data_IF_102989163776
#
_entry.id   IF_102989163776
#
_cell.length_a   1.000
_cell.length_b   1.000
_cell.length_c   1.000
_cell.angle_alpha   90.00
_cell.angle_beta   90.00
_cell.angle_gamma   90.00
#
_symmetry.space_group_name_H-M   'P 1'
#
loop_
_entity.id
_entity.type
_entity.pdbx_description
1 polymer ?
#
# COMPACT_ATOMS: atom_id res chain seq x y z
N UNK A 1 -0.34 -30.76 -41.65
CA UNK A 1 -1.28 -29.87 -41.78
C UNK A 1 -1.30 -29.41 -40.34
N UNK A 2 -1.40 -27.77 -40.25
CA UNK A 2 -1.45 -27.39 -38.54
C UNK A 2 -2.66 -26.65 -38.49
N UNK A 3 -3.63 -27.44 -38.36
CA UNK A 3 -5.36 -26.71 -37.70
C UNK A 3 -5.25 -25.43 -36.65
N UNK A 4 -5.39 -24.47 -37.46
CA UNK A 4 -5.51 -22.83 -36.64
C UNK A 4 -6.55 -22.98 -36.11
N UNK A 5 -6.73 -22.82 -34.70
CA UNK A 5 -8.42 -22.56 -34.67
C UNK A 5 -8.54 -21.24 -34.23
N UNK A 6 -9.75 -20.48 -34.49
CA UNK A 6 -9.78 -19.14 -34.46
C UNK A 6 -9.95 -18.90 -33.28
N UNK A 7 -9.06 -17.85 -32.21
CA UNK A 7 -9.63 -17.75 -31.14
C UNK A 7 -10.91 -16.48 -31.22
N UNK A 8 -11.30 -16.81 -30.19
CA UNK A 8 -12.66 -15.94 -30.00
C UNK A 8 -12.39 -14.60 -29.00
N UNK A 9 -12.71 -13.32 -29.83
CA UNK A 9 -11.68 -12.27 -28.96
C UNK A 9 -12.78 -11.69 -27.61
N UNK A 10 -13.78 -12.80 -27.33
CA UNK A 10 -14.75 -12.83 -26.12
C UNK A 10 -13.68 -13.55 -24.94
N UNK A 11 -13.12 -14.64 -25.22
CA UNK A 11 -12.13 -14.86 -24.25
C UNK A 11 -10.52 -14.35 -23.57
N UNK A 12 -10.64 -13.07 -24.39
CA UNK A 12 -9.34 -12.18 -23.42
C UNK A 12 -9.75 -10.97 -22.73
N UNK A 13 -11.30 -10.85 -22.43
CA UNK A 13 -11.81 -10.22 -21.34
C UNK A 13 -12.15 -10.71 -19.76
N UNK A 14 -11.75 -12.17 -19.93
CA UNK A 14 -12.27 -12.76 -18.56
C UNK A 14 -11.64 -12.63 -17.68
N UNK A 15 -9.69 -12.86 -18.28
CA UNK A 15 -9.33 -12.55 -17.04
C UNK A 15 -9.09 -11.15 -16.42
N UNK A 16 -9.71 -9.98 -16.95
CA UNK A 16 -9.70 -8.41 -17.04
C UNK A 16 -10.65 -8.61 -15.86
N UNK A 17 -11.70 -8.96 -16.29
CA UNK A 17 -12.76 -9.36 -15.32
C UNK A 17 -12.85 -10.02 -14.01
N UNK A 18 -11.65 -10.48 -13.83
CA UNK A 18 -11.84 -11.45 -12.64
C UNK A 18 -10.77 -11.08 -11.77
N UNK A 19 -9.47 -9.77 -11.98
CA UNK A 19 -9.14 -8.85 -11.86
C UNK A 19 -9.45 -7.80 -11.28
N UNK A 20 -10.78 -7.45 -11.97
CA UNK A 20 -11.70 -6.22 -11.00
C UNK A 20 -12.36 -7.03 -9.89
N UNK A 21 -13.23 -7.92 -9.64
CA UNK A 21 -13.76 -8.73 -9.06
C UNK A 21 -13.08 -9.27 -7.86
N UNK A 22 -11.88 -9.64 -8.16
CA UNK A 22 -10.41 -9.69 -6.85
C UNK A 22 -10.33 -8.27 -5.96
N UNK A 23 -10.59 -7.34 -6.70
CA UNK A 23 -10.58 -6.24 -6.08
C UNK A 23 -11.45 -5.85 -5.21
N UNK A 24 -12.82 -6.28 -4.75
CA UNK A 24 -13.76 -5.48 -4.49
C UNK A 24 -14.26 -6.72 -3.24
N UNK A 25 -13.49 -7.89 -2.47
CA UNK A 25 -13.42 -8.72 -1.91
C UNK A 25 -11.80 -8.32 -0.59
N UNK A 26 -12.03 -7.05 -0.26
CA UNK A 26 -11.28 -6.62 1.09
C UNK A 26 -12.35 -5.69 1.68
N UNK A 27 -13.92 -6.31 2.24
CA UNK A 27 -14.16 -5.54 3.36
C UNK A 27 -13.31 -6.43 4.43
N UNK A 28 -13.34 -5.32 5.99
CA UNK A 28 -13.27 -5.88 7.06
C UNK A 28 -12.19 -5.89 7.49
N UNK A 29 -11.24 -4.37 7.35
CA UNK A 29 -10.27 -3.66 8.12
C UNK A 29 -9.67 -2.70 8.16
N UNK A 30 -10.78 -1.90 8.97
CA UNK A 30 -11.06 -0.22 9.43
C UNK A 30 -9.89 0.39 8.60
N UNK A 31 -9.74 1.22 7.48
CA UNK A 31 -9.79 1.97 6.63
C UNK A 31 -10.72 1.86 5.53
N UNK A 32 -11.63 3.27 5.77
CA UNK A 32 -12.61 3.15 4.39
C UNK A 32 -11.55 2.75 3.20
N UNK A 33 -13.15 1.92 2.30
CA UNK A 33 -12.43 1.58 1.07
C UNK A 33 -12.06 2.95 0.50
N UNK A 34 -10.99 2.50 -0.22
CA UNK A 34 -9.92 3.77 -0.84
C UNK A 34 -10.71 4.11 -2.20
N UNK A 35 -10.78 5.11 -2.63
CA UNK A 35 -11.31 5.22 -4.29
C UNK A 35 -10.35 5.78 -4.83
N UNK A 36 -9.51 4.31 -5.70
CA UNK A 36 -8.44 3.96 -5.96
C UNK A 36 -8.49 4.95 -7.15
N UNK A 37 -9.87 5.42 -8.15
CA UNK A 37 -9.29 6.63 -9.18
C UNK A 37 -8.61 7.93 -8.66
N UNK A 38 -9.59 8.34 -7.52
CA UNK A 38 -8.85 9.55 -7.04
C UNK A 38 -7.35 8.96 -6.67
N UNK A 39 -6.82 7.96 -6.16
CA UNK A 39 -5.55 8.05 -5.62
C UNK A 39 -4.74 7.39 -6.54
N UNK A 40 -4.82 7.18 -7.97
CA UNK A 40 -4.02 6.95 -9.24
C UNK A 40 -4.15 7.99 -9.73
N UNK A 41 -4.94 8.52 -10.14
CA UNK A 41 -4.72 10.08 -10.67
C UNK A 41 -3.85 11.33 -9.69
N UNK A 42 -4.32 11.41 -8.60
CA UNK A 42 -2.92 12.14 -7.53
C UNK A 42 -1.96 11.16 -7.49
N UNK A 43 -1.13 10.26 -7.54
CA UNK A 43 0.05 9.77 -7.61
C UNK A 43 0.72 9.92 -8.79
N UNK A 44 -0.05 9.40 -10.19
CA UNK A 44 0.00 10.10 -11.46
C UNK A 44 0.41 11.39 -11.56
N UNK A 45 -0.36 12.71 -11.07
CA UNK A 45 -0.05 13.99 -11.01
C UNK A 45 1.34 14.00 -10.54
N UNK A 46 1.31 13.74 -9.17
CA UNK A 46 2.43 14.41 -8.51
C UNK A 46 3.79 13.47 -8.31
N UNK A 47 3.97 12.18 -8.71
CA UNK A 47 4.99 11.52 -9.15
C UNK A 47 5.15 10.94 -10.13
N UNK A 48 4.49 10.63 -11.18
CA UNK A 48 4.18 9.79 -12.65
C UNK A 48 5.41 9.56 -13.26
N UNK A 49 6.50 10.36 -13.04
CA UNK A 49 8.07 10.59 -13.79
C UNK A 49 9.29 10.31 -13.18
N UNK A 50 8.66 10.47 -11.07
CA UNK A 50 9.42 9.93 -10.93
C UNK A 50 9.28 8.46 -10.05
N UNK A 51 7.80 7.70 -10.58
CA UNK A 51 8.00 6.54 -10.27
C UNK A 51 9.05 5.40 -11.36
N UNK A 52 9.74 6.48 -12.51
CA UNK A 52 9.98 5.34 -13.33
C UNK A 52 12.00 5.50 -12.94
N UNK A 53 11.73 6.16 -11.69
CA UNK A 53 13.60 6.52 -11.52
C UNK A 53 13.54 5.42 -10.67
N UNK A 54 15.06 4.38 -10.39
CA UNK A 54 15.25 3.89 -10.00
C UNK A 54 14.73 3.74 -8.49
N UNK A 55 14.92 4.21 -7.33
CA UNK A 55 14.59 4.69 -6.36
C UNK A 55 13.05 4.83 -6.08
N UNK A 56 12.49 6.02 -7.12
CA UNK A 56 11.07 5.67 -6.69
C UNK A 56 10.36 4.51 -7.11
N UNK A 57 10.73 4.15 -8.41
CA UNK A 57 10.25 2.48 -8.54
C UNK A 57 10.22 1.42 -7.40
N UNK A 58 11.63 1.47 -6.58
CA UNK A 58 11.79 0.86 -5.55
C UNK A 58 11.26 1.12 -4.13
N UNK A 59 11.12 2.52 -4.01
CA UNK A 59 9.79 3.39 -2.86
C UNK A 59 8.51 2.60 -3.25
N UNK A 60 8.10 2.49 -4.52
CA UNK A 60 6.52 2.39 -4.12
C UNK A 60 6.30 0.94 -4.61
N UNK A 61 7.39 -0.07 -5.22
CA UNK A 61 7.19 -1.47 -4.53
C UNK A 61 7.38 -1.77 -3.47
N UNK A 62 7.83 -1.38 -2.95
CA UNK A 62 7.76 -0.94 -0.90
C UNK A 62 6.46 -0.43 -0.44
N UNK A 63 6.15 0.42 -1.01
CA UNK A 63 4.55 1.18 -0.25
C UNK A 63 3.60 -0.22 -0.28
N UNK A 64 3.60 -0.76 -1.68
CA UNK A 64 3.16 -1.56 -2.35
C UNK A 64 2.78 -2.95 -1.49
N UNK A 65 4.36 -3.45 -1.75
CA UNK A 65 4.56 -4.67 -0.54
C UNK A 65 3.39 -4.41 0.79
N UNK A 66 3.41 -3.57 1.56
CA UNK A 66 3.34 -3.14 2.94
C UNK A 66 1.58 -3.16 2.89
N UNK A 67 0.97 -2.53 2.08
CA UNK A 67 -0.36 -2.36 1.50
C UNK A 67 -0.88 -3.90 1.77
N UNK A 68 0.27 -4.65 0.30
CA UNK A 68 -0.42 -6.18 0.57
C UNK A 68 -0.66 -6.95 1.83
N UNK A 69 0.67 -6.57 2.68
CA UNK A 69 0.77 -7.27 3.39
C UNK A 69 -0.20 -6.78 4.61
N UNK A 70 -0.94 -5.67 4.84
CA UNK A 70 -1.75 -5.47 5.43
C UNK A 70 -3.20 -6.19 5.04
N UNK A 71 -3.09 -5.51 4.17
CA UNK A 71 -5.35 -6.50 3.77
C UNK A 71 -4.89 -8.06 4.40
N UNK A 72 -3.81 -8.46 3.49
CA UNK A 72 -3.46 -9.68 4.09
C UNK A 72 -3.15 -10.49 5.38
N UNK A 73 -2.73 -9.53 6.30
CA UNK A 73 -2.78 -10.47 7.67
C UNK A 73 -4.67 -10.08 8.02
N UNK A 74 -4.91 -8.91 7.36
CA UNK A 74 -6.09 -8.25 8.34
C UNK A 74 -5.49 -8.15 9.67
N UNK A 75 -5.27 -7.89 10.39
CA UNK A 75 -4.88 -7.72 12.04
C UNK A 75 -5.78 -6.58 12.66
N UNK A 76 -6.43 -6.73 13.23
CA UNK A 76 -6.85 -5.52 14.52
C UNK A 76 -5.70 -4.42 14.91
N UNK A 77 -6.09 -3.39 14.74
CA UNK A 77 -5.21 -1.95 15.06
C UNK A 77 -3.64 -1.95 14.71
N UNK A 78 -3.44 -2.62 13.68
CA UNK A 78 -2.32 -2.85 13.07
C UNK A 78 -1.85 -1.71 11.72
N UNK A 79 -2.93 -0.68 11.48
CA UNK A 79 -2.80 0.07 9.99
C UNK A 79 -1.52 0.90 10.30
N UNK A 80 -1.23 1.55 11.38
CA UNK A 80 -0.29 2.76 11.60
C UNK A 80 1.45 1.62 11.84
N UNK A 81 1.65 0.67 11.86
CA UNK A 81 2.41 -0.09 11.57
C UNK A 81 2.90 -0.53 10.57
N UNK A 82 1.84 -0.80 9.53
CA UNK A 82 2.30 -0.85 7.74
C UNK A 82 2.05 0.52 7.26
N UNK A 83 2.10 1.63 8.03
CA UNK A 83 2.31 2.56 7.31
C UNK A 83 3.49 3.18 7.50
N UNK A 84 4.25 3.09 8.98
CA UNK A 84 5.70 3.25 9.32
C UNK A 84 6.24 1.95 8.70
N UNK A 85 5.87 0.98 7.84
CA UNK A 85 6.86 0.02 7.73
C UNK A 85 7.02 0.26 6.45
N UNK A 86 5.83 0.62 5.77
CA UNK A 86 6.37 0.88 4.21
C UNK A 86 6.73 2.29 3.93
N UNK A 87 7.51 3.07 4.98
CA UNK A 87 7.86 4.31 4.46
C UNK A 87 9.08 4.06 5.23
N UNK A 88 9.52 3.26 6.03
CA UNK A 88 10.55 2.70 6.32
C UNK A 88 11.53 2.04 5.37
N UNK A 89 11.11 0.88 4.73
CA UNK A 89 11.37 -0.19 3.81
C UNK A 89 11.35 1.08 2.46
N UNK A 90 10.43 2.10 2.32
CA UNK A 90 10.97 2.70 0.87
C UNK A 90 12.31 3.84 0.80
N UNK A 91 12.76 3.59 2.57
CA UNK A 91 13.85 4.24 2.63
C UNK A 91 15.12 3.65 2.73
N UNK A 92 15.19 2.08 2.65
CA UNK A 92 16.22 1.05 2.25
C UNK A 92 16.15 1.10 0.93
N UNK A 93 15.68 1.76 -0.21
CA UNK A 93 16.05 2.20 -1.80
C UNK A 93 17.32 2.44 -1.70
N UNK A 94 18.03 2.85 -2.75
CA UNK A 94 19.26 3.27 -3.18
C UNK A 94 18.50 4.47 -4.08
N UNK A 95 19.35 5.22 -4.60
CA UNK A 95 19.05 6.19 -5.68
C UNK A 95 17.76 7.03 -5.09
N UNK A 96 18.14 8.31 -6.45
CA UNK A 96 17.02 9.77 -6.07
C UNK A 96 15.67 9.23 -5.76
N UNK A 97 14.86 10.28 -5.43
CA UNK A 97 13.30 10.43 -5.27
C UNK A 97 12.26 9.45 -4.49
N UNK A 98 13.30 8.34 -3.89
CA UNK A 98 12.07 7.21 -2.90
C UNK A 98 11.54 7.92 -2.01
N UNK A 99 12.15 8.80 -1.32
CA UNK A 99 11.42 10.33 -0.45
C UNK A 99 10.53 10.73 -0.74
N UNK A 100 10.87 11.28 -1.93
CA UNK A 100 9.44 12.17 -2.58
C UNK A 100 8.60 10.97 -2.94
N UNK A 101 8.61 9.69 -3.60
CA UNK A 101 7.73 9.03 -3.87
C UNK A 101 6.61 8.43 -2.98
N UNK A 102 7.39 8.30 -1.58
CA UNK A 102 6.67 7.86 -0.16
C UNK A 102 6.04 8.98 0.03
N UNK A 103 6.41 10.04 0.13
CA UNK A 103 5.65 11.45 0.80
C UNK A 103 4.58 11.18 0.34
N UNK A 104 4.29 10.99 -1.29
CA UNK A 104 3.12 11.50 -2.78
C UNK A 104 1.94 9.80 -2.57
N UNK A 105 2.98 8.93 -2.28
CA UNK A 105 2.30 7.90 -1.94
C UNK A 105 1.49 7.52 -0.46
N UNK A 106 1.79 7.87 0.54
CA UNK A 106 1.33 8.47 1.93
C UNK A 106 0.21 9.64 1.70
N UNK A 107 0.56 11.08 0.98
CA UNK A 107 -0.29 11.88 0.94
C UNK A 107 -1.39 11.04 -0.33
N UNK A 108 -1.19 10.63 -1.24
CA UNK A 108 -2.43 10.56 -2.25
C UNK A 108 -3.46 9.49 -1.80
N UNK A 109 -2.48 8.53 -0.97
CA UNK A 109 -3.81 7.39 0.00
C UNK A 109 -4.60 8.36 1.24
N UNK A 110 -4.13 9.19 1.74
CA UNK A 110 -4.98 10.23 2.86
C UNK A 110 -6.14 10.96 2.00
N UNK A 111 -5.52 11.31 0.92
CA UNK A 111 -6.76 12.08 -0.26
C UNK A 111 -7.90 11.32 -0.77
N UNK A 112 -7.05 10.05 -0.99
CA UNK A 112 -8.40 9.30 -1.60
C UNK A 112 -9.27 8.12 -0.40
N UNK A 113 -8.89 8.55 0.72
CA UNK A 113 -10.16 7.62 1.93
C UNK A 113 -10.67 8.68 2.74
N UNK A 114 -12.03 8.89 2.51
CA UNK A 114 -13.07 9.48 3.60
C UNK A 114 -12.83 8.97 4.35
N UNK A 115 -11.88 9.86 5.96
CA UNK A 115 -11.44 9.29 7.15
C UNK A 115 -11.78 10.32 8.12
N UNK A 116 -11.72 10.11 9.26
CA UNK A 116 -12.18 10.11 10.51
C UNK A 116 -10.63 11.50 10.52
N UNK A 117 -10.50 12.98 10.96
CA UNK A 117 -9.70 13.69 10.85
C UNK A 117 -8.32 13.39 12.06
N UNK A 118 -8.73 13.08 12.80
CA UNK A 118 -7.50 12.49 13.92
C UNK A 118 -6.87 10.90 13.55
N UNK A 119 -7.59 9.58 12.97
CA UNK A 119 -6.92 8.58 11.84
C UNK A 119 -6.17 9.46 11.09
N UNK A 120 -6.40 10.22 10.28
CA UNK A 120 -5.41 10.63 9.55
C UNK A 120 -4.02 11.48 10.02
N UNK A 121 -4.13 11.67 11.15
CA UNK A 121 -2.87 12.17 12.10
C UNK A 121 -1.95 11.54 12.58
N UNK A 122 -2.31 10.54 12.89
CA UNK A 122 -1.87 9.47 13.21
C UNK A 122 -1.12 8.48 11.80
N UNK A 123 -1.94 8.50 11.02
CA UNK A 123 -1.23 7.57 9.89
C UNK A 123 0.44 8.59 9.63
N UNK A 124 -0.50 9.80 8.88
CA UNK A 124 1.14 10.82 8.65
C UNK A 124 2.00 10.66 9.96
N UNK A 125 1.89 10.76 11.30
CA UNK A 125 2.64 10.28 12.19
C UNK A 125 3.28 8.99 12.05
N UNK A 126 2.88 7.68 11.86
CA UNK A 126 3.32 6.31 11.18
C UNK A 126 3.89 7.05 10.04
N UNK A 127 3.68 7.16 8.88
CA UNK A 127 4.44 7.61 7.93
C UNK A 127 5.54 8.01 8.23
N UNK A 128 5.22 9.28 9.21
CA UNK A 128 7.15 10.63 9.09
C UNK A 128 8.06 9.93 10.01
N UNK A 129 7.04 8.86 10.87
CA UNK A 129 8.36 8.53 11.75
C UNK A 129 9.01 6.70 11.29
N UNK A 130 8.84 6.13 10.62
CA UNK A 130 9.37 5.43 9.19
C UNK A 130 10.07 6.05 8.49
N UNK A 131 9.57 7.12 7.63
CA UNK A 131 10.43 7.53 6.52
C UNK A 131 11.67 8.17 7.55
N UNK A 132 12.06 8.58 8.61
CA UNK A 132 12.94 9.08 9.61
C UNK A 132 13.96 8.03 9.92
N UNK A 133 13.44 6.49 9.96
CA UNK A 133 14.39 5.59 10.21
C UNK A 133 13.73 4.80 11.86
N UNK A 134 12.76 5.40 12.17
CA UNK A 134 11.90 5.05 13.58
C UNK A 134 11.78 3.38 13.63
N UNK A 135 11.68 2.72 14.85
CA UNK A 135 11.54 1.28 15.15
C UNK A 135 10.31 1.43 15.35
N UNK A 136 9.54 1.26 13.80
CA UNK A 136 7.69 0.89 13.27
C UNK A 136 7.64 -0.57 14.77
N UNK A 137 8.59 -1.41 15.03
CA UNK A 137 8.12 -2.47 16.05
C UNK A 137 7.88 -2.13 17.40
N UNK A 138 8.17 -1.23 17.81
CA UNK A 138 8.81 -0.71 19.29
C UNK A 138 7.43 -0.29 18.89
N UNK A 139 7.12 1.03 18.27
CA UNK A 139 6.46 2.08 18.75
C UNK A 139 4.47 1.69 18.30
N UNK A 140 4.47 0.80 17.45
CA UNK A 140 3.11 0.56 16.99
C UNK A 140 2.73 -1.48 16.72
N UNK A 141 3.25 -1.92 17.49
CA UNK A 141 3.19 -3.50 17.81
C UNK A 141 3.29 -3.38 19.14
N UNK A 142 4.04 -2.77 20.23
CA UNK A 142 3.01 -2.71 21.42
C UNK A 142 2.29 -1.87 21.96
N UNK A 143 2.75 -0.73 22.14
CA UNK A 143 1.95 0.44 22.23
C UNK A 143 0.82 0.81 21.64
N UNK A 144 0.47 -0.05 20.91
CA UNK A 144 -0.83 0.34 20.12
C UNK A 144 -1.60 -0.83 20.25
N UNK A 145 -1.25 -2.11 20.45
CA UNK A 145 -2.26 -3.16 20.76
C UNK A 145 -2.14 -3.72 19.42
N UNK A 146 -1.05 -3.72 18.76
CA UNK A 146 -1.68 -4.43 17.15
C UNK A 146 -1.14 -5.70 17.08
N UNK A 147 -1.97 -7.16 16.59
CA UNK A 147 -2.13 -8.19 16.74
C UNK A 147 -0.81 -8.87 16.04
N UNK A 148 -0.55 -8.19 15.15
CA UNK A 148 0.26 -8.53 14.01
C UNK A 148 1.74 -9.01 14.38
N UNK A 149 2.56 -10.23 13.54
CA UNK A 149 3.39 -10.82 14.22
C UNK A 149 4.36 -10.54 12.79
N UNK A 150 5.21 -10.15 13.24
CA UNK A 150 5.96 -9.53 11.67
C UNK A 150 6.85 -10.77 11.65
N UNK A 151 7.26 -11.78 11.91
CA UNK A 151 8.08 -13.01 12.22
C UNK A 151 7.30 -13.95 11.25
N UNK A 152 6.30 -14.25 11.41
CA UNK A 152 4.98 -15.18 11.30
C UNK A 152 4.38 -14.15 10.05
N UNK A 153 4.28 -13.32 9.64
CA UNK A 153 3.26 -12.58 9.15
C UNK A 153 1.88 -12.62 9.22
N UNK A 154 1.44 -13.51 10.46
CA UNK A 154 0.12 -13.52 10.81
C UNK A 154 -0.53 -13.12 12.26
N UNK A 155 -1.75 -12.86 12.37
CA UNK A 155 -2.06 -12.13 13.55
C UNK A 155 -1.97 -13.61 14.69
N UNK A 156 -2.06 -12.75 16.42
CA UNK A 156 -2.23 -13.10 17.27
C UNK A 156 -3.42 -12.76 17.65
N UNK A 157 -4.12 -13.88 17.30
CA UNK A 157 -5.97 -13.53 18.26
C UNK A 157 -5.93 -13.88 19.68
#
# INVERSE_FOLDING_TARGET
MVQRFPVRPSLLLLPFLLVLVLCTVCAEGRSGAAQWGTFTRCVGRRAGRLLFSPGGSCAATRMYGQFRAMNRANCKKCDKYFHCMANSLAMSCRGRHKRRVAEVISLCREVSQPGNPKDRRGDEAANRFGRNGGNCGARYLRSYGCAYNPRTGRCKW
#
